data_IF_276798654681
#
_entry.id   IF_276798654681
#
_cell.length_a   1.000
_cell.length_b   1.000
_cell.length_c   1.000
_cell.angle_alpha   90.00
_cell.angle_beta   90.00
_cell.angle_gamma   90.00
#
_symmetry.space_group_name_H-M   'P 1'
#
loop_
_entity.id
_entity.type
_entity.pdbx_description
1 polymer ?
#
# COMPACT_ATOMS: atom_id res chain seq x y z
N UNK A 1 7.73 -1.00 -19.81
CA UNK A 1 7.74 -0.30 -18.69
C UNK A 1 6.40 -0.40 -17.95
N UNK A 2 5.99 -1.24 -16.99
CA UNK A 2 4.76 -0.69 -16.69
C UNK A 2 4.92 0.78 -15.98
N UNK A 3 3.66 1.60 -16.27
CA UNK A 3 3.58 3.22 -15.76
C UNK A 3 4.00 3.22 -14.18
N UNK A 4 4.76 3.98 -13.42
CA UNK A 4 4.74 3.92 -12.08
C UNK A 4 3.46 4.57 -11.26
N UNK A 5 3.42 4.16 -9.91
CA UNK A 5 2.48 5.11 -9.52
C UNK A 5 2.56 6.55 -9.51
N UNK A 6 1.27 6.96 -9.89
CA UNK A 6 1.09 8.19 -10.47
C UNK A 6 0.75 9.07 -8.47
N UNK A 7 1.77 10.67 -8.94
CA UNK A 7 1.84 11.71 -8.39
C UNK A 7 0.04 11.96 -7.39
N UNK A 8 -0.18 11.28 -6.35
CA UNK A 8 -1.80 12.13 -5.76
C UNK A 8 -1.51 12.79 -4.82
N UNK A 9 -2.39 13.94 -4.15
CA UNK A 9 -2.39 14.53 -2.82
C UNK A 9 -3.08 13.01 -2.19
N UNK A 10 -2.61 13.50 -0.73
CA UNK A 10 -3.52 12.13 0.33
C UNK A 10 -4.53 13.07 0.97
N UNK A 11 -5.78 12.52 0.75
CA UNK A 11 -7.00 13.28 1.49
C UNK A 11 -6.64 13.31 3.06
N UNK A 12 -7.29 14.33 3.33
CA UNK A 12 -7.38 14.78 4.30
C UNK A 12 -8.02 13.88 5.75
N UNK A 13 -8.90 13.26 5.11
CA UNK A 13 -9.40 12.20 6.19
C UNK A 13 -8.98 10.49 5.94
N UNK A 14 -7.85 10.65 5.59
CA UNK A 14 -7.17 9.24 4.84
C UNK A 14 -6.75 8.88 6.26
N UNK A 15 -7.13 7.26 6.38
CA UNK A 15 -6.24 6.49 7.66
C UNK A 15 -5.64 5.35 7.20
N UNK A 16 -4.19 5.21 7.44
CA UNK A 16 -3.02 4.26 7.68
C UNK A 16 -3.57 2.80 7.77
N UNK A 17 -4.24 1.81 6.47
CA UNK A 17 -5.09 0.64 6.85
C UNK A 17 -3.86 -0.56 7.08
N UNK A 18 -2.49 -0.27 6.63
CA UNK A 18 -1.41 -1.05 6.32
C UNK A 18 -0.06 -0.65 5.91
N UNK A 19 0.75 -1.71 5.86
CA UNK A 19 2.16 -1.55 5.72
C UNK A 19 2.84 -2.12 4.69
N UNK A 20 3.32 -2.09 3.74
CA UNK A 20 4.01 -2.69 2.71
C UNK A 20 5.34 -3.32 3.43
N UNK A 21 5.39 -4.42 3.81
CA UNK A 21 6.52 -4.78 4.90
C UNK A 21 8.12 -5.69 3.93
N UNK A 22 7.58 -6.38 3.10
CA UNK A 22 8.17 -6.48 2.05
C UNK A 22 8.53 -6.95 0.40
N UNK A 23 9.24 -7.56 -0.59
CA UNK A 23 8.80 -7.78 -1.33
C UNK A 23 8.24 -9.02 -1.59
N UNK A 24 7.36 -9.52 -2.44
CA UNK A 24 7.31 -11.13 -3.05
C UNK A 24 7.47 -11.78 -4.25
N UNK A 25 8.52 -12.62 -3.94
CA UNK A 25 8.80 -13.01 -5.44
C UNK A 25 9.83 -11.91 -6.29
N UNK A 26 9.75 -12.47 -7.71
CA UNK A 26 10.15 -12.04 -8.80
C UNK A 26 9.49 -10.72 -9.66
N UNK A 27 8.08 -11.00 -9.71
CA UNK A 27 6.74 -10.09 -10.48
C UNK A 27 6.91 -8.93 -9.88
N UNK A 28 7.16 -8.41 -9.28
CA UNK A 28 6.88 -7.00 -8.46
C UNK A 28 5.69 -7.13 -7.25
N UNK A 29 5.31 -8.25 -6.90
CA UNK A 29 4.65 -8.24 -5.66
C UNK A 29 5.11 -7.79 -4.51
N UNK A 30 4.74 -7.40 -3.21
CA UNK A 30 4.95 -7.20 -2.21
C UNK A 30 3.90 -7.76 -1.42
N UNK A 31 4.09 -7.70 0.29
CA UNK A 31 3.50 -8.59 1.32
C UNK A 31 3.09 -7.32 2.13
N UNK A 32 1.94 -7.20 2.60
CA UNK A 32 1.51 -5.77 3.88
C UNK A 32 1.20 -6.66 5.08
N UNK A 33 1.28 -5.63 5.80
CA UNK A 33 0.67 -6.31 7.15
C UNK A 33 -0.56 -5.15 7.52
N UNK A 34 -1.30 -5.62 7.59
CA UNK A 34 -2.67 -5.39 7.57
C UNK A 34 -3.18 -4.72 9.17
N UNK A 35 -3.86 -3.75 9.42
CA UNK A 35 -4.12 -2.90 10.41
C UNK A 35 -5.52 -3.21 11.07
N UNK A 36 -6.52 -3.92 10.53
CA UNK A 36 -8.09 -4.68 10.31
C UNK A 36 -7.27 -6.05 10.53
N UNK A 37 -8.44 -6.79 11.52
CA UNK A 37 -8.22 -8.05 11.18
C UNK A 37 -9.18 -8.58 10.19
N UNK A 38 -9.84 -7.76 9.26
CA UNK A 38 -10.40 -7.89 8.04
C UNK A 38 -9.68 -7.78 7.29
N UNK A 39 -8.63 -8.21 6.56
CA UNK A 39 -7.34 -7.64 5.02
C UNK A 39 -7.99 -7.62 4.13
N UNK A 40 -9.51 -8.07 4.27
CA UNK A 40 -10.49 -8.38 2.22
C UNK A 40 -10.44 -6.75 2.05
N UNK A 41 -10.41 -5.94 3.41
CA UNK A 41 -10.82 -4.14 2.87
C UNK A 41 -9.45 -3.68 1.89
N UNK A 42 -8.58 -4.42 2.14
CA UNK A 42 -7.32 -3.98 1.26
C UNK A 42 -7.10 -4.47 -0.16
N UNK A 43 -7.90 -5.42 -0.62
CA UNK A 43 -7.87 -5.96 -1.71
C UNK A 43 -9.32 -5.83 -2.51
N UNK A 44 -10.33 -5.20 -1.44
CA UNK A 44 -11.79 -4.93 -2.40
C UNK A 44 -11.48 -3.35 -2.63
N UNK A 45 -10.28 -2.14 -2.59
CA UNK A 45 -10.29 -1.44 -3.09
C UNK A 45 -9.64 -1.19 -3.85
N UNK A 46 -10.61 -0.26 -5.53
CA UNK A 46 -9.89 -0.30 -6.68
C UNK A 46 -8.06 0.48 -6.78
N UNK A 47 -8.22 2.12 -5.81
CA UNK A 47 -7.21 2.81 -5.28
C UNK A 47 -6.49 2.95 -4.01
N UNK A 48 -5.15 2.85 -4.26
CA UNK A 48 -4.53 3.42 -3.57
C UNK A 48 -3.70 3.66 -3.02
N UNK A 49 -3.83 4.90 -1.87
CA UNK A 49 -2.54 6.12 -1.73
C UNK A 49 -1.28 5.46 -0.39
N UNK A 50 -0.16 5.52 -1.69
CA UNK A 50 0.80 5.05 -0.98
C UNK A 50 2.20 6.21 -0.60
N UNK A 51 2.36 5.92 0.68
CA UNK A 51 3.01 7.13 1.00
C UNK A 51 4.70 6.13 1.38
N UNK A 52 5.59 7.16 1.29
CA UNK A 52 7.21 6.53 1.40
C UNK A 52 7.09 5.97 2.83
N UNK A 53 7.67 4.77 3.47
CA UNK A 53 7.92 4.89 4.87
C UNK A 53 8.65 6.01 5.19
N UNK A 54 8.07 6.19 6.56
CA UNK A 54 8.97 7.18 7.29
C UNK A 54 9.84 6.56 7.91
N UNK A 55 9.81 5.63 8.23
CA UNK A 55 10.85 4.26 8.99
C UNK A 55 11.72 3.06 7.95
N UNK A 56 12.66 3.99 7.18
CA UNK A 56 13.42 2.85 6.28
C UNK A 56 13.53 1.57 6.38
N UNK A 57 13.25 0.62 5.88
CA UNK A 57 13.57 -1.15 5.92
C UNK A 57 15.31 -1.28 6.09
#
# INVERSE_FOLDING_TARGET
MLPGPEPAELPPDAVEVGRIIDAWGIKGWFKIQPYSASPEALFSSRRWFIQPSERGA
#
